data_IF_437717637172
#
_entry.id   IF_437717637172
#
_cell.length_a   1.000
_cell.length_b   1.000
_cell.length_c   1.000
_cell.angle_alpha   90.00
_cell.angle_beta   90.00
_cell.angle_gamma   90.00
#
_symmetry.space_group_name_H-M   'P 1'
#
loop_
_entity.id
_entity.type
_entity.pdbx_description
1 polymer ?
#
# COMPACT_ATOMS: atom_id res chain seq x y z
N UNK A 1 -12.43 -0.27 17.46
CA UNK A 1 -12.54 -0.04 16.06
C UNK A 1 -11.46 -1.12 15.43
N UNK A 2 -12.01 -1.67 13.94
CA UNK A 2 -10.93 -2.28 13.06
C UNK A 2 -10.90 -1.70 11.81
N UNK A 3 -9.47 -2.08 11.33
CA UNK A 3 -8.88 -0.97 10.62
C UNK A 3 -8.20 -2.40 9.06
N UNK A 4 -8.52 -1.75 8.30
CA UNK A 4 -7.54 -2.63 6.83
C UNK A 4 -6.53 -2.01 6.42
N UNK A 5 -5.52 -2.53 6.44
CA UNK A 5 -4.39 -1.64 6.21
C UNK A 5 -3.72 -2.66 4.66
N UNK A 6 -4.07 -1.92 3.71
CA UNK A 6 -3.59 -2.42 2.14
C UNK A 6 -2.52 -1.68 1.80
N UNK A 7 -1.14 -2.92 2.06
CA UNK A 7 0.31 -2.92 2.02
C UNK A 7 0.92 -2.59 0.34
N UNK A 8 1.55 -1.78 0.06
CA UNK A 8 1.99 -1.95 -1.42
C UNK A 8 1.29 -2.78 -2.17
N UNK A 9 0.17 -2.75 -2.72
CA UNK A 9 -0.28 -3.35 -3.63
C UNK A 9 0.32 -3.07 -4.98
N UNK A 10 0.58 -2.34 -5.40
CA UNK A 10 1.86 -1.94 -6.38
C UNK A 10 1.64 -2.26 -7.95
N UNK A 11 1.62 -2.15 -8.92
CA UNK A 11 2.22 -2.85 -9.76
C UNK A 11 3.51 -3.66 -10.24
N UNK A 12 4.46 -2.33 -9.64
CA UNK A 12 5.95 -3.13 -9.84
C UNK A 12 5.91 -4.60 -8.80
N UNK A 13 5.19 -4.96 -7.72
CA UNK A 13 5.09 -5.58 -6.63
C UNK A 13 4.54 -6.72 -7.37
N UNK A 14 3.30 -6.70 -7.97
CA UNK A 14 2.69 -7.99 -8.32
C UNK A 14 3.07 -8.33 -10.11
N UNK A 15 3.05 -7.31 -11.24
CA UNK A 15 3.64 -7.74 -12.10
C UNK A 15 4.88 -7.45 -13.24
N UNK A 16 5.33 -6.06 -11.86
CA UNK A 16 6.29 -5.21 -12.77
C UNK A 16 7.80 -5.89 -12.20
N UNK A 17 8.77 -4.89 -11.97
CA UNK A 17 10.25 -5.52 -11.73
C UNK A 17 10.59 -6.45 -10.41
N UNK A 18 9.82 -6.36 -9.31
CA UNK A 18 9.62 -7.28 -8.21
C UNK A 18 8.32 -7.64 -8.27
N UNK A 19 7.36 -8.31 -8.98
CA UNK A 19 6.38 -8.72 -9.68
C UNK A 19 6.64 -10.55 -9.84
N UNK A 20 6.08 -11.06 -8.78
CA UNK A 20 5.75 -13.25 -8.94
C UNK A 20 4.41 -13.45 -9.29
N UNK A 21 4.21 -14.82 -9.76
CA UNK A 21 3.64 -15.31 -10.04
C UNK A 21 1.82 -15.60 -9.20
N UNK A 22 3.12 -15.81 -7.80
CA UNK A 22 2.17 -15.44 -6.34
C UNK A 22 1.69 -14.31 -6.13
N UNK A 23 2.13 -13.27 -6.42
CA UNK A 23 1.99 -11.81 -6.12
C UNK A 23 0.39 -11.91 -6.67
N UNK A 24 0.39 -12.22 -8.40
CA UNK A 24 -0.73 -11.97 -9.02
C UNK A 24 -1.75 -12.64 -8.68
N UNK A 25 -1.71 -14.28 -8.35
CA UNK A 25 -2.43 -14.44 -7.88
C UNK A 25 -3.59 -14.22 -6.40
N UNK A 26 -3.14 -13.77 -5.70
CA UNK A 26 -3.83 -12.96 -4.76
C UNK A 26 -4.35 -12.01 -4.93
N UNK A 27 -4.62 -11.16 -5.83
CA UNK A 27 -5.15 -10.28 -6.22
C UNK A 27 -6.62 -10.23 -6.09
N UNK A 28 -7.49 -11.46 -6.68
CA UNK A 28 -8.58 -11.35 -6.33
C UNK A 28 -8.94 -11.24 -5.03
N UNK A 29 -8.41 -12.65 -4.46
CA UNK A 29 -8.50 -12.40 -2.97
C UNK A 29 -8.87 -10.74 -2.23
N UNK A 30 -7.55 -10.18 -1.85
CA UNK A 30 -7.18 -8.46 -1.72
C UNK A 30 -8.35 -7.72 -2.46
N UNK A 31 -9.02 -7.89 -3.81
CA UNK A 31 -10.10 -6.93 -3.74
C UNK A 31 -11.29 -7.58 -3.43
N UNK A 32 -11.39 -8.50 -3.30
CA UNK A 32 -12.67 -9.48 -2.38
C UNK A 32 -12.53 -8.36 -0.73
N UNK A 33 -11.66 -8.69 -0.27
CA UNK A 33 -10.82 -8.26 0.84
C UNK A 33 -11.62 -6.38 1.28
N UNK A 34 -10.94 -6.05 0.36
CA UNK A 34 -11.15 -4.23 -0.09
C UNK A 34 -12.84 -3.82 0.07
N UNK A 35 -13.25 -4.80 -0.48
CA UNK A 35 -14.56 -4.97 -1.10
C UNK A 35 -15.72 -5.25 0.30
N UNK A 36 -15.31 -6.12 1.09
CA UNK A 36 -15.57 -6.34 2.53
C UNK A 36 -15.92 -5.44 3.73
N UNK A 37 -14.88 -4.38 3.71
CA UNK A 37 -14.44 -4.00 4.33
C UNK A 37 -14.85 -1.74 3.65
N UNK A 38 -15.38 -1.50 5.13
CA UNK A 38 -16.18 -0.12 5.39
C UNK A 38 -15.18 0.61 4.93
N UNK A 39 -14.94 1.77 3.65
CA UNK A 39 -14.47 2.95 3.41
C UNK A 39 -13.72 3.36 4.15
N UNK A 40 -14.39 3.75 5.23
CA UNK A 40 -13.77 4.67 6.01
C UNK A 40 -12.28 3.90 7.16
N UNK A 41 -12.64 2.28 7.31
CA UNK A 41 -11.76 1.98 8.39
C UNK A 41 -10.35 1.39 7.03
N UNK A 42 -10.14 1.60 5.83
CA UNK A 42 -8.88 1.24 5.04
C UNK A 42 -7.97 2.02 5.04
N UNK A 43 -6.74 2.05 5.25
CA UNK A 43 -5.58 3.08 4.90
C UNK A 43 -4.62 2.20 3.80
N UNK A 44 -4.27 2.53 3.28
CA UNK A 44 -3.30 2.08 1.97
C UNK A 44 -1.89 2.97 2.30
N UNK A 45 -0.99 1.87 2.04
CA UNK A 45 0.45 2.23 2.09
C UNK A 45 1.13 2.12 0.56
N UNK A 46 1.61 3.08 -0.11
CA UNK A 46 2.64 3.08 -1.15
C UNK A 46 3.77 3.18 -1.25
N UNK A 47 4.53 2.13 -0.82
CA UNK A 47 5.91 2.34 -1.42
C UNK A 47 6.58 3.10 -2.52
N UNK A 48 7.20 4.34 -2.30
CA UNK A 48 7.99 5.61 -3.33
C UNK A 48 8.94 6.16 -2.93
N UNK A 49 9.57 5.77 -4.29
CA UNK A 49 10.93 6.08 -4.29
C UNK A 49 11.55 7.09 -5.27
N UNK A 50 12.49 7.88 -5.03
CA UNK A 50 12.93 9.07 -5.80
C UNK A 50 13.83 8.57 -7.53
N UNK A 51 13.68 8.99 -7.96
CA UNK A 51 14.29 8.51 -10.09
C UNK A 51 15.98 7.90 -9.08
N UNK A 52 16.46 8.58 -8.25
CA UNK A 52 18.01 8.20 -7.92
C UNK A 52 18.02 7.04 -7.11
N UNK A 53 16.47 6.56 -6.99
CA UNK A 53 16.98 5.29 -6.22
C UNK A 53 18.15 4.39 -5.76
N UNK A 54 18.59 4.04 -7.60
CA UNK A 54 19.85 3.69 -6.98
C UNK A 54 21.18 4.25 -6.84
N UNK A 55 21.11 5.59 -5.96
CA UNK A 55 21.85 6.20 -5.34
C UNK A 55 21.25 6.33 -3.67
N UNK A 56 20.25 5.53 -3.54
CA UNK A 56 19.71 5.58 -1.88
C UNK A 56 20.89 4.11 -1.41
N UNK A 57 20.39 4.55 0.10
CA UNK A 57 20.87 2.93 0.69
C UNK A 57 20.11 1.97 0.22
N UNK A 58 18.77 1.73 0.45
CA UNK A 58 18.09 0.91 -0.26
C UNK A 58 18.49 0.63 -1.67
N UNK A 59 18.57 1.26 -1.82
CA UNK A 59 19.20 0.84 -3.53
C UNK A 59 20.36 0.44 -3.94
N UNK A 60 21.58 0.65 -3.10
CA UNK A 60 22.27 -0.26 -3.02
C UNK A 60 22.47 -1.68 -2.59
N UNK A 61 21.80 -2.10 -1.80
CA UNK A 61 21.52 -3.37 -1.51
C UNK A 61 20.31 -3.81 -1.82
N UNK A 62 19.50 -3.34 -2.52
CA UNK A 62 18.41 -4.00 -3.15
C UNK A 62 18.65 -3.24 -4.93
N UNK A 63 19.32 -3.57 -5.56
CA UNK A 63 19.77 -2.74 -6.89
C UNK A 63 18.50 -2.98 -8.11
N UNK A 64 17.15 -3.08 -7.64
CA UNK A 64 16.39 -3.16 -8.68
C UNK A 64 15.47 -1.81 -8.27
N UNK A 65 15.50 -1.14 -9.69
CA UNK A 65 14.55 0.33 -9.42
C UNK A 65 13.05 -0.35 -9.41
N UNK A 66 12.20 -0.04 -8.29
CA UNK A 66 10.57 -0.09 -8.28
C UNK A 66 10.08 0.85 -7.52
N UNK A 67 8.46 0.81 -7.59
CA UNK A 67 7.57 1.93 -7.06
C UNK A 67 8.61 3.42 -7.23
N UNK A 68 8.71 3.94 -8.34
CA UNK A 68 10.00 4.99 -8.45
C UNK A 68 8.25 6.48 -8.75
N UNK A 69 8.61 7.29 -7.96
CA UNK A 69 7.55 8.57 -8.13
C UNK A 69 7.06 9.06 -9.40
N UNK A 70 5.68 8.70 -9.96
CA UNK A 70 5.11 9.09 -11.17
C UNK A 70 5.02 8.16 -12.16
N UNK A 71 5.44 7.01 -11.96
CA UNK A 71 5.78 5.76 -13.26
C UNK A 71 5.01 4.76 -12.93
N UNK A 72 4.29 3.87 -13.85
CA UNK A 72 3.00 3.26 -14.11
C UNK A 72 3.65 1.92 -12.78
N UNK A 73 4.84 1.74 -12.44
CA UNK A 73 4.99 0.39 -11.31
C UNK A 73 4.67 1.03 -10.28
N UNK A 74 4.62 2.34 -9.79
CA UNK A 74 4.38 3.23 -8.52
C UNK A 74 2.67 2.90 -8.40
N UNK A 75 1.72 3.01 -9.55
CA UNK A 75 0.84 3.10 -9.42
C UNK A 75 -0.03 1.33 -8.94
N UNK A 76 -1.01 2.00 -8.19
CA UNK A 76 -1.40 0.26 -7.57
C UNK A 76 -2.05 -0.39 -8.54
N UNK A 77 -1.72 -1.58 -8.57
CA UNK A 77 -2.95 -2.62 -9.83
C UNK A 77 -3.99 -1.74 -10.18
N UNK A 78 -4.37 -1.66 -10.94
CA UNK A 78 -5.92 -1.52 -11.57
C UNK A 78 -7.07 -2.05 -11.05
N UNK A 79 -7.02 -3.55 -10.72
CA UNK A 79 -7.96 -3.89 -9.80
C UNK A 79 -8.56 -3.63 -8.29
N UNK A 80 -6.84 -3.28 -7.66
CA UNK A 80 -6.63 -2.76 -6.32
C UNK A 80 -7.59 -1.63 -6.32
N UNK A 81 -6.72 -0.52 -7.29
CA UNK A 81 -7.16 0.90 -7.48
C UNK A 81 -8.99 1.04 -7.59
N UNK A 82 -9.51 0.28 -8.20
CA UNK A 82 -11.21 -0.07 -8.59
C UNK A 82 -11.55 -0.59 -7.65
N UNK A 83 -11.32 -1.23 -6.25
CA UNK A 83 -11.80 -1.86 -5.38
C UNK A 83 -11.73 -0.52 -4.34
N UNK A 84 -10.42 0.20 -4.53
CA UNK A 84 -10.21 1.37 -3.48
C UNK A 84 -11.06 2.55 -3.58
N UNK A 85 -12.13 2.52 -4.67
CA UNK A 85 -12.83 3.48 -4.94
C UNK A 85 -13.53 4.74 -3.78
N UNK A 86 -13.62 5.05 -3.54
CA UNK A 86 -14.39 5.57 -2.26
C UNK A 86 -13.22 5.76 -1.05
N UNK A 87 -12.56 5.27 -0.73
CA UNK A 87 -11.30 5.43 0.38
C UNK A 87 -10.73 6.97 -0.18
N UNK A 88 -10.80 8.04 0.65
CA UNK A 88 -10.45 9.15 1.31
C UNK A 88 -8.94 9.40 0.39
N UNK A 89 -8.52 10.34 0.40
CA UNK A 89 -6.90 10.13 -0.76
C UNK A 89 -6.32 10.57 0.95
N UNK A 90 -6.56 11.03 2.14
CA UNK A 90 -5.65 11.38 2.90
C UNK A 90 -6.00 9.49 3.91
N UNK A 91 -6.20 9.09 3.46
CA UNK A 91 -5.67 7.14 3.61
C UNK A 91 -4.34 6.83 2.80
N UNK A 92 -4.43 7.39 2.13
CA UNK A 92 -3.15 7.02 1.03
C UNK A 92 -1.88 7.68 1.66
N UNK A 93 -1.07 6.54 1.82
CA UNK A 93 0.26 7.15 2.64
C UNK A 93 1.69 6.72 2.20
N UNK A 94 2.24 7.39 1.01
CA UNK A 94 3.36 7.02 0.72
C UNK A 94 4.65 7.31 1.81
N UNK A 95 5.35 6.45 1.44
CA UNK A 95 6.51 6.16 2.28
C UNK A 95 7.54 5.25 1.82
N UNK A 96 8.61 6.46 2.19
CA UNK A 96 10.27 6.20 1.22
C UNK A 96 11.12 5.03 1.49
N UNK A 97 10.58 4.03 2.81
CA UNK A 97 11.29 2.77 3.37
C UNK A 97 10.21 1.84 3.76
N UNK A 98 10.98 0.47 3.59
CA UNK A 98 10.15 -0.41 4.35
C UNK A 98 8.33 -0.06 5.23
N UNK A 99 8.78 0.84 6.47
CA UNK A 99 8.24 1.03 7.32
C UNK A 99 7.06 2.04 6.92
N UNK A 100 5.54 2.14 7.40
CA UNK A 100 5.26 3.63 7.30
C UNK A 100 4.89 3.87 8.86
N UNK A 101 5.99 5.57 8.97
CA UNK A 101 6.01 5.50 9.83
C UNK A 101 5.14 6.13 10.85
N UNK A 102 4.40 7.11 9.57
CA UNK A 102 2.94 7.79 10.10
C UNK A 102 1.63 6.59 10.15
N UNK A 103 1.51 6.03 9.92
CA UNK A 103 0.94 5.10 9.53
C UNK A 103 -0.19 4.66 11.51
N UNK A 104 0.93 4.62 12.47
CA UNK A 104 -0.11 4.52 13.98
C UNK A 104 -0.66 5.40 14.45
N UNK A 105 -0.08 6.54 13.98
CA UNK A 105 -1.05 8.08 14.29
C UNK A 105 -2.15 7.83 13.87
N UNK A 106 -1.78 8.01 12.51
CA UNK A 106 -3.24 8.06 11.50
C UNK A 106 -4.37 7.09 11.84
N UNK A 107 -3.94 6.08 12.53
CA UNK A 107 -4.83 4.77 12.51
C UNK A 107 -5.46 5.47 13.97
N UNK A 108 -5.23 6.43 14.82
CA UNK A 108 -5.59 6.82 16.40
C UNK A 108 -6.22 7.79 15.92
N UNK A 109 -5.84 9.01 15.05
CA UNK A 109 -6.93 9.99 14.66
C UNK A 109 -8.25 9.44 13.48
N UNK A 110 -7.93 8.29 13.33
CA UNK A 110 -9.47 7.84 12.63
C UNK A 110 -10.11 7.28 13.36
N UNK A 111 -9.81 7.02 14.40
CA UNK A 111 -10.74 5.76 15.58
C UNK A 111 -11.54 7.06 16.68
N UNK A 112 -10.53 8.11 16.90
CA UNK A 112 -11.21 9.22 17.56
C UNK A 112 -10.81 8.70 19.13
N UNK A 113 -12.51 9.22 19.14
CA UNK A 113 -12.72 8.75 21.17
C UNK A 113 -12.71 7.18 21.27
N UNK A 114 -12.60 6.37 19.75
CA UNK A 114 -13.03 5.17 19.93
C UNK A 114 -11.43 4.16 20.40
N UNK A 115 -11.17 3.04 20.25
CA UNK A 115 -9.64 2.60 20.82
C UNK A 115 -9.68 1.51 19.35
N UNK A 116 -8.71 1.49 19.04
CA UNK A 116 -8.07 0.61 17.93
C UNK A 116 -8.08 -0.96 18.68
N UNK A 117 -8.61 -1.85 17.97
CA UNK A 117 -9.14 -3.32 18.82
C UNK A 117 -8.39 -4.35 18.10
N UNK A 118 -8.74 -4.01 16.33
CA UNK A 118 -7.95 -4.91 15.59
C UNK A 118 -7.62 -3.98 14.18
N UNK A 119 -5.73 -4.52 13.68
CA UNK A 119 -5.31 -4.27 12.74
C UNK A 119 -5.64 -5.02 11.70
N UNK A 120 -6.06 -5.29 10.41
CA UNK A 120 -5.62 -6.40 9.54
C UNK A 120 -4.86 -5.81 8.38
N UNK A 121 -3.46 -6.47 7.93
CA UNK A 121 -2.47 -6.24 7.28
C UNK A 121 -2.81 -7.22 5.53
N UNK A 122 -3.23 -6.49 4.84
CA UNK A 122 -3.14 -7.28 3.32
C UNK A 122 -2.30 -6.92 2.64
N UNK A 123 -1.16 -8.04 1.60
CA UNK A 123 -0.60 -7.19 0.43
C UNK A 123 0.92 -7.97 0.42
#
# INVERSE_FOLDING_TARGET
>A
MKFLVVVDMQNDFISGSLGTSEAQKIVPNMVRKIESAPKESIFVTLDTHPADYMETNEGRHLPVPHCIAGTEGHALAPEIAAALAGVEENRFLEKPTFGATALPEKLRQAAGSDTVTEIELVG
#
